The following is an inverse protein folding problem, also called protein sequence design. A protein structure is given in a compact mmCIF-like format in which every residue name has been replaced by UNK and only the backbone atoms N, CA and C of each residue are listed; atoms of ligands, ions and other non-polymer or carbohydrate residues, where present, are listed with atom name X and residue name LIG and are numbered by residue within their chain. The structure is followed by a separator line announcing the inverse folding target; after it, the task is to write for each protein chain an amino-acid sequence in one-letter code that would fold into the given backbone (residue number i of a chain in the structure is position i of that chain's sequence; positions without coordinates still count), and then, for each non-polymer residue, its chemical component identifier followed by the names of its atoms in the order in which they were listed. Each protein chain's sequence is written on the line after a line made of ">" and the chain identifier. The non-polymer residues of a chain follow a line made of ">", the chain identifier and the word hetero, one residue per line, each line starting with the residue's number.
data_IF_741200598674
#
_entry.id   IF_741200598674
#
_cell.length_a   1.000
_cell.length_b   1.000
_cell.length_c   1.000
_cell.angle_alpha   90.00
_cell.angle_beta   90.00
_cell.angle_gamma   90.00
#
_symmetry.space_group_name_H-M   'P 1'
#
loop_
_entity.id
_entity.type
_entity.pdbx_description
1 polymer ?
#
# COMPACT_ATOMS: atom_id res chain seq x y z
N UNK A 1 7.10 5.40 9.47
CA UNK A 1 6.94 5.27 10.75
C UNK A 1 6.34 5.56 12.05
N UNK A 2 7.68 6.39 12.37
CA UNK A 2 8.44 7.20 13.67
C UNK A 2 7.12 7.76 14.48
N UNK A 3 6.39 8.69 13.78
CA UNK A 3 4.51 9.19 14.44
C UNK A 3 3.71 7.87 15.01
N UNK A 4 3.40 7.19 14.45
CA UNK A 4 3.01 5.93 14.71
C UNK A 4 3.15 5.33 15.89
N UNK A 5 4.38 4.95 15.73
CA UNK A 5 5.08 4.03 17.18
C UNK A 5 5.72 5.06 18.31
N UNK A 6 5.37 6.53 18.04
CA UNK A 6 5.63 7.27 19.37
C UNK A 6 3.93 7.58 19.98
N UNK A 7 3.12 7.20 18.86
CA UNK A 7 1.85 7.89 19.53
C UNK A 7 1.26 6.27 20.40
N UNK A 8 1.43 4.72 19.70
CA UNK A 8 1.39 3.87 20.32
C UNK A 8 2.14 3.58 22.00
N UNK A 9 3.42 3.90 21.78
CA UNK A 9 4.23 4.76 23.04
C UNK A 9 3.28 5.26 24.11
N UNK A 10 2.92 6.57 23.73
CA UNK A 10 2.22 7.48 24.33
C UNK A 10 0.73 6.82 25.01
N UNK A 11 0.10 5.87 24.56
CA UNK A 11 -0.76 5.22 24.29
C UNK A 11 -0.45 4.02 25.89
N UNK A 12 0.82 2.84 25.80
CA UNK A 12 0.84 2.58 26.80
C UNK A 12 1.94 3.21 28.05
N UNK A 13 1.81 4.34 27.73
CA UNK A 13 1.87 5.04 29.23
C UNK A 13 1.22 5.79 29.22
N UNK A 14 -0.18 5.65 29.20
CA UNK A 14 -1.43 5.54 29.99
C UNK A 14 -2.42 7.13 28.99
N UNK A 15 -1.63 7.47 27.86
CA UNK A 15 -1.89 8.85 27.12
C UNK A 15 -3.26 8.08 26.09
N UNK A 16 -4.54 7.64 26.42
CA UNK A 16 -5.18 6.91 25.55
C UNK A 16 -5.54 7.14 24.65
N UNK A 17 -5.92 8.76 24.04
CA UNK A 17 -6.30 9.31 23.27
C UNK A 17 -5.07 9.72 22.11
N UNK A 18 -3.75 9.50 22.37
CA UNK A 18 -2.98 9.77 21.40
C UNK A 18 -3.56 8.97 20.09
N UNK A 19 -2.95 10.18 19.03
CA UNK A 19 -3.26 9.61 18.03
C UNK A 19 -2.00 10.06 16.68
N UNK A 20 -1.79 9.10 16.00
CA UNK A 20 -0.42 9.59 15.04
C UNK A 20 -1.06 10.19 13.63
N UNK A 21 -0.77 11.10 12.30
CA UNK A 21 -1.08 11.35 11.61
C UNK A 21 -1.82 10.12 10.70
N UNK A 22 -1.04 9.02 10.66
CA UNK A 22 -1.23 8.01 9.83
C UNK A 22 -2.80 7.27 10.21
N UNK A 23 -3.05 6.79 11.28
CA UNK A 23 -4.05 6.58 12.27
C UNK A 23 -5.63 7.86 11.68
N UNK A 24 -5.50 8.66 12.00
CA UNK A 24 -5.95 10.15 11.85
C UNK A 24 -6.36 9.73 10.00
N UNK A 25 -5.27 9.65 9.49
CA UNK A 25 -5.93 9.58 7.76
C UNK A 25 -6.47 8.37 7.47
N UNK A 26 -6.63 7.09 8.06
CA UNK A 26 -6.91 5.79 7.46
C UNK A 26 -7.85 6.25 8.45
N UNK A 27 -8.63 6.83 9.56
CA UNK A 27 -10.26 6.74 10.08
C UNK A 27 -11.26 6.33 9.66
N UNK A 28 -11.69 7.10 8.52
CA UNK A 28 -12.33 7.14 7.46
C UNK A 28 -13.12 5.86 6.87
N UNK A 29 -11.51 5.34 6.69
CA UNK A 29 -11.88 3.76 5.97
C UNK A 29 -12.36 2.40 6.47
N UNK A 30 -13.23 1.93 5.93
CA UNK A 30 -13.97 0.34 6.42
C UNK A 30 -13.27 -0.46 6.93
N UNK A 31 -12.75 -1.03 7.97
CA UNK A 31 -11.82 -2.09 8.04
C UNK A 31 -11.91 -3.05 7.30
N UNK A 32 -12.77 -3.35 6.36
CA UNK A 32 -12.57 -4.56 5.38
C UNK A 32 -12.36 -3.66 3.73
N UNK A 33 -11.74 -2.92 3.82
CA UNK A 33 -11.32 -1.80 2.61
C UNK A 33 -9.88 -2.46 2.39
N UNK A 34 -9.69 -2.50 0.90
CA UNK A 34 -8.48 -3.57 0.60
C UNK A 34 -7.38 -1.76 0.27
N UNK A 35 -6.39 -1.84 0.60
CA UNK A 35 -4.96 -0.67 0.24
C UNK A 35 -4.33 -0.95 -0.91
N UNK A 36 -3.77 -0.84 -1.84
CA UNK A 36 -3.04 -0.86 -2.63
C UNK A 36 -1.92 0.95 -1.91
N UNK A 37 -1.09 0.22 -2.06
CA UNK A 37 0.45 1.81 -2.07
C UNK A 37 1.21 1.04 -3.02
N UNK A 38 1.55 2.44 -3.83
CA UNK A 38 2.70 2.57 -4.81
C UNK A 38 3.76 3.40 -4.69
N UNK A 39 5.47 2.64 -4.49
CA UNK A 39 6.10 3.91 -4.42
C UNK A 39 7.19 3.74 -5.55
N UNK A 40 7.85 4.08 -6.11
CA UNK A 40 9.16 4.38 -6.75
C UNK A 40 10.66 4.11 -5.84
N UNK A 41 10.41 2.77 -5.62
CA UNK A 41 11.05 2.22 -4.32
C UNK A 41 11.02 0.97 -3.58
N UNK A 42 11.71 0.10 -2.88
CA UNK A 42 10.82 -0.52 -2.28
C UNK A 42 9.78 -0.94 -1.29
N UNK A 43 8.68 -1.66 -2.23
CA UNK A 43 7.40 -1.92 -1.53
C UNK A 43 7.81 -2.05 0.23
N UNK A 44 8.72 -2.88 0.61
CA UNK A 44 8.30 -2.67 2.21
C UNK A 44 8.29 -1.70 2.74
N UNK A 45 9.13 -0.27 2.49
CA UNK A 45 8.90 1.19 3.10
C UNK A 45 7.42 1.29 3.36
N UNK A 46 6.55 0.99 2.36
CA UNK A 46 4.92 1.04 2.46
C UNK A 46 4.67 0.05 2.92
N UNK A 47 4.93 -1.16 3.27
CA UNK A 47 4.29 -2.36 3.55
C UNK A 47 3.40 -2.42 5.33
N UNK A 48 3.62 -1.63 6.29
CA UNK A 48 3.48 -1.44 7.39
C UNK A 48 2.01 -0.54 7.24
N UNK A 49 1.35 0.41 6.48
CA UNK A 49 0.47 0.89 6.71
C UNK A 49 -0.60 0.00 6.58
N UNK A 50 -0.90 -1.43 6.12
CA UNK A 50 -1.72 -1.75 6.81
C UNK A 50 -2.30 -2.57 7.96
N UNK A 51 -1.06 -2.81 8.78
CA UNK A 51 -1.07 -2.78 10.09
C UNK A 51 -1.61 -1.90 10.76
N UNK A 52 -1.67 -0.71 10.47
CA UNK A 52 -2.36 0.48 11.22
C UNK A 52 -3.35 0.25 11.88
N UNK A 53 -4.22 0.00 10.88
CA UNK A 53 -6.10 -0.38 11.43
C UNK A 53 -5.94 -1.72 11.08
N UNK A 54 -5.25 -3.06 10.42
CA UNK A 54 -5.92 -4.17 10.27
C UNK A 54 -6.38 -4.09 8.89
N UNK A 55 -5.71 -3.21 7.98
CA UNK A 55 -6.05 -3.55 6.39
C UNK A 55 -5.46 -4.57 5.87
N UNK A 56 -5.88 -5.65 4.91
CA UNK A 56 -5.62 -5.80 3.85
C UNK A 56 -4.74 -5.37 2.78
N UNK A 57 -3.80 -5.33 2.44
CA UNK A 57 -2.59 -4.52 1.68
C UNK A 57 -1.85 -5.31 0.30
N UNK A 58 -2.08 -4.71 -0.42
CA UNK A 58 -0.81 -5.21 -1.44
C UNK A 58 0.17 -3.68 -1.74
N UNK A 59 1.13 -4.02 -1.19
CA UNK A 59 2.44 -2.67 -1.98
C UNK A 59 3.51 -3.41 -2.94
N UNK A 60 3.11 -2.17 -3.89
CA UNK A 60 4.00 -2.62 -4.89
C UNK A 60 4.49 -1.45 -4.71
N UNK A 61 5.98 -2.07 -5.58
CA UNK A 61 7.62 -1.19 -5.99
C UNK A 61 8.46 -1.52 -6.26
N UNK A 62 9.59 -1.03 -6.72
CA UNK A 62 10.78 -1.99 -7.33
C UNK A 62 11.44 -2.45 -6.34
N UNK A 63 11.74 -3.95 -6.72
CA UNK A 63 12.53 -4.90 -5.94
C UNK A 63 14.01 -5.05 -6.61
N UNK A 64 13.76 -4.67 -7.74
CA UNK A 64 15.60 -5.12 -8.57
C UNK A 64 15.74 -3.74 -9.31
N UNK A 65 17.52 -3.43 -9.42
CA UNK A 65 17.71 -2.33 -10.12
C UNK A 65 18.76 -3.08 -11.28
N UNK A 66 18.64 -1.93 -12.18
CA UNK A 66 19.69 -1.87 -13.27
C UNK A 66 19.54 -1.96 -14.97
N UNK A 67 18.04 -2.20 -15.19
CA UNK A 67 17.10 -1.64 -15.94
C UNK A 67 17.30 -0.53 -17.01
N UNK A 68 17.25 -0.45 -18.39
CA UNK A 68 17.27 0.50 -18.96
C UNK A 68 16.35 0.53 -19.84
N UNK A 69 15.40 1.81 -20.06
CA UNK A 69 14.39 1.60 -20.81
C UNK A 69 13.54 3.42 -20.59
N UNK A 70 12.32 3.06 -21.79
CA UNK A 70 11.44 4.40 -21.53
C UNK A 70 10.39 4.36 -19.76
N UNK A 71 10.33 5.46 -19.23
CA UNK A 71 9.57 5.37 -17.87
C UNK A 71 8.37 4.00 -18.05
N UNK A 72 7.49 4.01 -19.11
CA UNK A 72 6.67 3.24 -18.99
C UNK A 72 7.05 1.71 -19.26
N UNK A 73 8.43 1.55 -20.00
CA UNK A 73 8.74 -0.02 -19.60
C UNK A 73 9.05 -0.31 -18.47
N UNK A 74 9.88 0.25 -17.74
CA UNK A 74 10.52 0.29 -16.05
C UNK A 74 9.02 0.22 -15.18
N UNK A 75 8.09 1.04 -15.42
CA UNK A 75 6.89 0.50 -14.23
C UNK A 75 5.98 -0.56 -14.97
N UNK A 76 6.12 -1.26 -15.82
CA UNK A 76 5.78 -2.53 -16.28
C UNK A 76 6.21 -2.90 -15.94
N UNK A 77 7.94 -3.32 -15.70
CA UNK A 77 8.91 -4.50 -15.32
C UNK A 77 9.07 -4.47 -13.86
N UNK A 78 8.57 -3.38 -13.00
CA UNK A 78 8.37 -3.43 -11.90
C UNK A 78 7.05 -3.63 -12.00
N UNK A 79 6.20 -3.86 -12.17
CA UNK A 79 4.62 -4.02 -11.81
C UNK A 79 4.10 -3.06 -11.02
N UNK A 80 4.43 -1.11 -11.45
CA UNK A 80 4.14 -0.47 -10.60
C UNK A 80 2.77 0.49 -11.84
N UNK A 81 2.80 -0.36 -13.05
CA UNK A 81 2.06 0.65 -13.93
C UNK A 81 0.40 0.44 -13.56
N UNK A 82 -0.40 0.92 -14.36
CA UNK A 82 -1.84 1.08 -14.44
C UNK A 82 -2.34 -0.51 -14.55
N UNK A 83 -2.06 -1.50 -15.38
CA UNK A 83 -2.39 -2.43 -15.60
C UNK A 83 -2.02 -3.85 -14.08
N UNK A 84 -0.58 -3.40 -13.48
CA UNK A 84 -0.44 -3.83 -12.05
C UNK A 84 -1.18 -3.13 -10.82
N UNK A 85 -1.43 -2.01 -11.15
CA UNK A 85 -1.91 -1.58 -10.15
C UNK A 85 -3.41 -1.74 -9.61
N UNK A 86 -4.25 -2.23 -11.11
CA UNK A 86 -5.93 -2.57 -10.92
C UNK A 86 -5.46 -4.40 -10.20
N UNK A 87 -4.67 -4.87 -11.81
CA UNK A 87 -4.50 -6.03 -11.03
C UNK A 87 -4.38 -6.21 -9.32
N UNK A 88 -3.79 -5.72 -8.92
CA UNK A 88 -3.58 -5.86 -7.61
C UNK A 88 -5.03 -5.13 -6.51
N UNK A 89 -5.43 -4.51 -7.05
CA UNK A 89 -6.81 -3.99 -6.44
C UNK A 89 -7.55 -5.28 -6.42
N UNK A 90 -8.02 -5.88 -7.98
CA UNK A 90 -8.46 -6.77 -7.81
C UNK A 90 -8.59 -8.13 -6.93
N UNK A 91 -7.02 -7.97 -6.51
CA UNK A 91 -6.67 -8.84 -5.60
C UNK A 91 -6.99 -8.91 -4.26
N UNK A 92 -6.90 -7.97 -3.76
CA UNK A 92 -7.20 -7.26 -2.42
C UNK A 92 -8.69 -7.13 -2.03
N UNK A 93 -9.19 -6.53 -2.99
CA UNK A 93 -10.74 -6.29 -2.88
C UNK A 93 -11.72 -6.93 -4.03
N UNK A 94 -11.40 -8.68 -4.02
CA UNK A 94 -12.10 -9.76 -4.48
C UNK A 94 -13.64 -9.14 -4.74
N UNK A 95 -14.42 -8.97 -6.24
CA UNK A 95 -15.56 -8.30 -6.54
C UNK A 95 -15.79 -8.90 -7.69
N UNK A 96 -16.66 -7.67 -8.64
CA UNK A 96 -16.97 -7.84 -9.62
C UNK A 96 -15.68 -7.98 -10.65
N UNK A 97 -15.35 -8.47 -11.77
CA UNK A 97 -14.08 -8.22 -12.34
C UNK A 97 -13.90 -6.91 -13.08
N UNK A 98 -12.59 -6.55 -12.93
CA UNK A 98 -12.46 -5.22 -13.42
C UNK A 98 -12.13 -5.51 -15.01
N UNK A 99 -13.04 -4.95 -15.61
CA UNK A 99 -13.26 -5.03 -17.08
C UNK A 99 -11.89 -4.07 -17.86
N UNK A 100 -10.96 -4.86 -18.63
CA UNK A 100 -9.74 -5.05 -19.53
C UNK A 100 -8.90 -4.79 -18.59
N UNK A 101 -8.86 -5.62 -17.80
CA UNK A 101 -7.72 -5.94 -17.24
C UNK A 101 -6.93 -6.85 -17.71
N UNK A 102 -5.88 -6.63 -18.65
CA UNK A 102 -5.06 -8.02 -19.00
C UNK A 102 -4.68 -8.83 -18.27
N UNK A 103 -4.19 -10.14 -18.33
CA UNK A 103 -3.28 -11.08 -17.68
C UNK A 103 -1.94 -10.28 -17.50
N UNK A 104 -1.78 -10.13 -16.37
CA UNK A 104 0.00 -10.15 -16.13
C UNK A 104 0.72 -10.89 -16.95
N UNK A 105 1.38 -10.75 -17.66
CA UNK A 105 2.39 -11.73 -18.25
C UNK A 105 3.71 -11.36 -18.19
#
# INVERSE_FOLDING_TARGET
>A
NAGWTAAARARERGLVHAQSHVERLLAPLPRHCGLVSVIDGHPATLGWLGSVHGHRQRALGVEHFGQTGTIADLYRAHGIDSAAIAAAAQAVAPGRPLRHLKALG
#
